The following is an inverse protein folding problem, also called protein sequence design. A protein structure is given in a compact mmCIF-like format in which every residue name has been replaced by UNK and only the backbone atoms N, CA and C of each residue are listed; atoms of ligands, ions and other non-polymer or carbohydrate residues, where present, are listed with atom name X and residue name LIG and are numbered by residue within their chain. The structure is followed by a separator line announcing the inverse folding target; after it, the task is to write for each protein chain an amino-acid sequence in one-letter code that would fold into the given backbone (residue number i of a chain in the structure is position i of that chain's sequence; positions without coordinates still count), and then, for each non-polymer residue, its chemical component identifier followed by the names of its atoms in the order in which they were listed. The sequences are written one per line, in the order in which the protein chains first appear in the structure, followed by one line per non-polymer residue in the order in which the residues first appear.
data_IF_174602197887
#
_entry.id   IF_174602197887
#
_cell.length_a   1.000
_cell.length_b   1.000
_cell.length_c   1.000
_cell.angle_alpha   90.00
_cell.angle_beta   90.00
_cell.angle_gamma   90.00
#
_symmetry.space_group_name_H-M   'P 1'
#
loop_
_entity.id
_entity.type
_entity.pdbx_description
1 polymer ?
#
# COMPACT_ATOMS: atom_id res chain seq x y z
N UNK A 1 -7.93 23.90 30.14
CA UNK A 1 -7.09 22.47 28.71
C UNK A 1 -5.67 22.88 28.69
N UNK A 2 -5.22 21.54 29.30
CA UNK A 2 -3.89 21.48 29.47
C UNK A 2 -2.72 21.14 28.45
N UNK A 3 -1.70 22.25 28.29
CA UNK A 3 -0.51 21.30 27.09
C UNK A 3 -0.59 19.80 26.97
N UNK A 4 -0.25 19.42 28.37
CA UNK A 4 -0.24 17.80 28.23
C UNK A 4 -1.33 17.12 27.79
N UNK A 5 -2.65 17.38 27.79
CA UNK A 5 -3.84 16.53 27.36
C UNK A 5 -3.81 16.85 25.76
N UNK A 6 -3.05 18.07 25.30
CA UNK A 6 -3.30 18.32 23.79
C UNK A 6 -2.22 17.35 22.73
N UNK A 7 -1.06 17.01 23.93
CA UNK A 7 0.15 16.28 23.09
C UNK A 7 -0.21 14.60 23.07
N UNK A 8 -1.06 14.51 24.09
CA UNK A 8 -1.34 13.25 24.32
C UNK A 8 -2.28 12.81 23.00
N UNK A 9 -3.51 13.94 22.79
CA UNK A 9 -4.37 13.69 21.61
C UNK A 9 -3.63 13.59 20.75
N UNK A 10 -2.85 14.56 20.19
CA UNK A 10 -2.12 14.45 19.00
C UNK A 10 -1.31 13.71 18.61
N UNK A 11 -0.48 12.89 19.89
CA UNK A 11 -0.18 11.20 19.70
C UNK A 11 -0.78 10.21 19.12
N UNK A 12 -2.73 10.26 19.88
CA UNK A 12 -3.30 9.39 19.67
C UNK A 12 -3.94 9.86 18.13
N UNK A 13 -3.86 10.82 18.16
CA UNK A 13 -4.21 11.07 16.27
C UNK A 13 -3.26 10.84 15.15
N UNK A 14 -1.57 10.60 15.37
CA UNK A 14 -0.85 10.42 14.64
C UNK A 14 -0.27 9.18 14.48
N UNK A 15 -0.83 8.50 15.83
CA UNK A 15 -0.57 6.74 15.89
C UNK A 15 -1.67 6.58 14.82
N UNK A 16 -3.05 6.89 14.59
CA UNK A 16 -4.19 6.70 14.51
C UNK A 16 -3.70 6.77 12.90
N UNK A 17 -3.62 7.73 12.64
CA UNK A 17 -2.73 8.34 10.86
C UNK A 17 -1.68 7.18 10.54
N UNK A 18 -1.06 7.28 11.23
CA UNK A 18 0.44 5.80 11.10
C UNK A 18 -0.25 5.00 11.04
N UNK A 19 -1.40 4.35 11.53
CA UNK A 19 -2.04 2.78 11.36
C UNK A 19 -3.45 3.10 9.99
N UNK A 20 -3.99 4.12 9.74
CA UNK A 20 -4.44 4.32 8.70
C UNK A 20 -3.39 4.29 7.17
N UNK A 21 -2.33 4.84 7.33
CA UNK A 21 -1.17 4.76 5.90
C UNK A 21 -1.04 3.54 6.05
N UNK A 22 -0.63 2.56 7.03
CA UNK A 22 -0.06 0.99 6.94
C UNK A 22 -0.80 0.39 6.47
N UNK A 23 -2.44 0.58 7.11
CA UNK A 23 -3.56 -0.29 6.69
C UNK A 23 -3.49 -0.30 4.97
N UNK A 24 -3.37 0.98 4.45
CA UNK A 24 -3.56 1.56 3.15
C UNK A 24 -2.49 0.86 2.36
N UNK A 25 -1.42 0.64 2.93
CA UNK A 25 -0.04 0.15 2.01
C UNK A 25 -0.15 -1.27 1.99
N UNK A 26 -0.84 -2.35 3.21
CA UNK A 26 -1.14 -3.27 2.76
C UNK A 26 -2.34 -3.81 2.00
N UNK A 27 -3.39 -3.15 2.40
CA UNK A 27 -4.19 -3.28 0.80
C UNK A 27 -3.54 -3.32 -0.12
N UNK A 28 -2.92 -2.25 -0.84
CA UNK A 28 -2.10 -2.39 -1.87
C UNK A 28 -1.16 -3.54 -2.10
N UNK A 29 -0.38 -3.85 -1.03
CA UNK A 29 0.32 -5.13 -1.38
C UNK A 29 -0.66 -6.38 -1.42
N UNK A 30 -1.02 -6.49 -0.44
CA UNK A 30 -2.59 -7.46 -0.71
C UNK A 30 -3.06 -7.99 -2.22
N UNK A 31 -3.90 -6.50 -2.82
CA UNK A 31 -4.30 -6.15 -3.99
C UNK A 31 -3.23 -6.88 -4.76
N UNK A 32 -1.61 -6.52 -5.18
CA UNK A 32 -0.57 -6.96 -5.84
C UNK A 32 -0.62 -8.11 -6.10
N UNK A 33 -0.41 -8.91 -5.01
CA UNK A 33 -0.40 -10.56 -4.30
C UNK A 33 -2.01 -11.50 -4.85
N UNK A 34 -3.06 -10.57 -5.35
CA UNK A 34 -4.40 -11.10 -5.48
C UNK A 34 -4.97 -11.27 -4.19
N UNK A 35 -4.31 -11.82 -3.29
CA UNK A 35 -4.70 -11.93 -1.50
C UNK A 35 -5.92 -10.54 -0.96
N UNK A 36 -6.63 -11.31 -0.54
CA UNK A 36 -7.74 -10.31 0.10
C UNK A 36 -7.33 -9.95 1.73
N UNK A 37 -7.10 -11.29 2.17
CA UNK A 37 -6.21 -11.19 3.54
C UNK A 37 -5.02 -11.32 4.01
N UNK A 38 -4.13 -10.95 4.83
CA UNK A 38 -2.63 -11.22 5.00
C UNK A 38 -2.45 -12.52 5.57
N UNK A 39 -3.43 -12.94 6.26
CA UNK A 39 -3.39 -14.60 6.72
C UNK A 39 -3.73 -15.44 5.26
N UNK A 40 -3.60 -15.05 3.92
CA UNK A 40 -3.85 -15.69 2.94
C UNK A 40 -2.01 -15.64 2.03
N UNK A 41 -1.58 -14.95 2.88
CA UNK A 41 0.09 -14.35 2.19
C UNK A 41 0.94 -15.50 3.07
N UNK A 42 1.76 -16.04 2.17
CA UNK A 42 2.52 -16.80 3.23
C UNK A 42 3.44 -16.41 3.44
N UNK A 43 5.06 -16.64 4.25
CA UNK A 43 5.45 -15.98 5.48
C UNK A 43 6.15 -15.35 4.30
N UNK A 44 6.80 -16.33 3.45
CA UNK A 44 7.84 -15.07 2.44
C UNK A 44 7.33 -13.97 1.81
N UNK A 45 5.96 -14.15 1.82
CA UNK A 45 5.37 -12.84 0.77
C UNK A 45 5.82 -11.63 1.91
N UNK A 46 4.84 -11.96 3.34
CA UNK A 46 5.02 -11.04 4.35
C UNK A 46 6.49 -10.51 4.45
N UNK A 47 7.54 -10.71 4.48
CA UNK A 47 8.83 -11.23 5.07
C UNK A 47 9.62 -9.84 3.79
N UNK A 48 9.16 -10.24 2.29
CA UNK A 48 9.63 -9.67 1.05
C UNK A 48 8.51 -8.32 0.95
N UNK A 49 7.61 -7.71 1.59
CA UNK A 49 6.89 -6.84 1.91
C UNK A 49 7.34 -6.18 2.88
N UNK A 50 7.96 -6.68 3.89
CA UNK A 50 8.45 -6.27 5.27
C UNK A 50 9.92 -5.40 4.72
N UNK A 51 10.44 -5.95 3.86
CA UNK A 51 11.38 -5.63 2.98
C UNK A 51 11.08 -4.46 2.34
N UNK A 52 10.38 -4.54 1.48
CA UNK A 52 9.95 -3.30 0.73
C UNK A 52 9.66 -2.05 1.63
N UNK A 53 9.24 -2.19 2.46
CA UNK A 53 9.15 -1.21 3.19
C UNK A 53 9.96 -0.52 3.94
N UNK A 54 10.53 -1.47 4.82
CA UNK A 54 11.95 -0.78 5.21
C UNK A 54 12.67 -0.32 4.17
N UNK A 55 13.04 -0.87 3.05
CA UNK A 55 13.51 0.17 1.74
C UNK A 55 12.78 1.55 1.66
N UNK A 56 11.73 1.77 1.65
CA UNK A 56 11.41 2.88 1.32
C UNK A 56 10.21 2.88 0.05
N UNK A 57 10.18 1.36 -0.51
CA UNK A 57 9.55 0.83 -1.12
C UNK A 57 7.98 0.55 -1.50
N UNK A 58 7.65 1.73 -2.67
CA UNK A 58 6.00 1.50 -2.15
C UNK A 58 5.01 0.52 -3.28
N UNK A 59 4.26 -0.25 -2.56
CA UNK A 59 3.46 -1.09 -3.71
C UNK A 59 3.44 0.05 -5.09
N UNK A 60 3.72 -1.35 -5.98
CA UNK A 60 3.34 -0.89 -7.63
C UNK A 60 1.55 -0.79 -7.00
N UNK A 61 1.16 0.78 -7.92
CA UNK A 61 -0.13 0.94 -7.93
C UNK A 61 -0.69 0.44 -8.54
N UNK A 62 -1.79 -0.34 -8.06
CA UNK A 62 -2.56 -1.24 -8.97
C UNK A 62 -3.81 -0.71 -9.49
N UNK A 63 -2.89 -0.20 -10.78
CA UNK A 63 -3.32 -0.14 -12.32
C UNK A 63 -3.23 -1.76 -12.44
N UNK A 64 -4.26 -2.37 -12.06
CA UNK A 64 -4.28 -3.33 -13.72
C UNK A 64 -3.87 -3.20 -14.61
N UNK A 65 -3.17 -3.83 -15.26
CA UNK A 65 -2.77 -3.49 -16.93
C UNK A 65 -4.22 -3.85 -17.70
N UNK A 66 -4.58 -2.92 -17.40
CA UNK A 66 -5.59 -2.82 -18.61
C UNK A 66 -4.75 -3.00 -19.56
N UNK A 67 -4.64 -3.50 -20.36
CA UNK A 67 -4.14 -4.25 -21.83
C UNK A 67 -4.89 -3.54 -22.48
N UNK A 68 -4.62 -2.30 -22.86
CA UNK A 68 -5.14 -0.89 -23.56
C UNK A 68 -4.33 -1.37 -24.79
N UNK A 69 -5.03 -2.80 -25.27
CA UNK A 69 -5.01 -2.67 -26.93
C UNK A 69 -5.54 -1.47 -27.78
N UNK A 70 -4.69 -0.46 -27.32
CA UNK A 70 -4.91 0.34 -28.77
C UNK A 70 -3.96 -0.11 -29.65
N UNK A 71 -4.34 -1.44 -30.84
CA UNK A 71 -3.64 -1.82 -31.62
C UNK A 71 -2.91 0.00 -32.40
N UNK A 72 -1.57 -0.23 -32.88
CA UNK A 72 -0.54 1.19 -33.10
C UNK A 72 -1.82 1.26 -34.58
N UNK A 73 -1.88 2.42 -34.62
CA UNK A 73 -2.35 3.08 -36.08
C UNK A 73 -0.88 3.04 -36.89
N UNK A 74 -0.71 2.29 -37.49
CA UNK A 74 -0.10 2.08 -38.90
C UNK A 74 0.10 2.60 -39.56
N UNK A 75 0.99 3.95 -39.80
CA UNK A 75 0.78 5.27 -40.69
C UNK A 75 1.24 4.76 -41.76
N UNK A 76 1.05 3.79 -42.65
CA UNK A 76 1.45 3.19 -43.71
C UNK A 76 0.71 2.36 -44.47
N UNK A 77 0.08 2.64 -44.96
CA UNK A 77 -0.42 2.26 -46.66
C UNK A 77 -2.03 2.52 -47.07
#
# INVERSE_FOLDING_TARGET
MDQRSALEDLSALAATAHTATHAELARKWLSHFGADRVQDLDLGVLEAIAGYVRNGISPPNGQRATAGGGVNGSPYR
#
